data_IF_047002053118
#
_entry.id   IF_047002053118
#
_cell.length_a   1.000
_cell.length_b   1.000
_cell.length_c   1.000
_cell.angle_alpha   90.00
_cell.angle_beta   90.00
_cell.angle_gamma   90.00
#
_symmetry.space_group_name_H-M   'P 1'
#
loop_
_entity.id
_entity.type
_entity.pdbx_description
1 polymer ?
#
# COMPACT_ATOMS: atom_id res chain seq x y z
N UNK A 1 8.95 10.49 -22.54
CA UNK A 1 9.44 11.07 -21.14
C UNK A 1 7.92 10.68 -20.42
N UNK A 2 8.14 9.76 -19.36
CA UNK A 2 7.44 9.54 -18.10
C UNK A 2 7.18 10.41 -17.40
N UNK A 3 6.18 10.96 -16.92
CA UNK A 3 5.92 12.07 -15.75
C UNK A 3 5.30 11.70 -14.48
N UNK A 4 5.89 11.91 -13.49
CA UNK A 4 6.03 11.04 -12.13
C UNK A 4 5.51 12.24 -11.02
N UNK A 5 4.58 12.05 -10.56
CA UNK A 5 4.43 12.75 -9.17
C UNK A 5 4.91 11.84 -8.04
N UNK A 6 5.80 12.43 -7.29
CA UNK A 6 6.78 11.96 -5.99
C UNK A 6 6.08 12.46 -4.79
N UNK A 7 5.31 11.27 -3.63
CA UNK A 7 5.06 11.95 -2.34
C UNK A 7 5.52 10.92 -1.37
N UNK A 8 6.01 11.96 -0.62
CA UNK A 8 7.11 11.36 0.41
C UNK A 8 6.70 12.49 1.45
N UNK A 9 6.64 12.30 2.84
CA UNK A 9 6.80 13.16 3.96
C UNK A 9 8.22 13.34 4.42
N UNK A 10 9.24 13.19 4.03
CA UNK A 10 10.35 13.71 4.30
C UNK A 10 10.52 13.62 3.33
N UNK A 11 10.92 14.93 3.66
CA UNK A 11 11.45 16.25 2.81
C UNK A 11 13.53 15.79 2.27
N UNK A 12 14.22 15.32 2.33
CA UNK A 12 15.65 14.71 2.21
C UNK A 12 15.12 13.82 1.67
N UNK A 13 14.08 12.73 1.71
CA UNK A 13 14.49 11.09 1.26
C UNK A 13 13.70 11.84 -0.02
N UNK A 14 12.93 12.60 -0.25
CA UNK A 14 12.15 12.90 -1.44
C UNK A 14 13.07 13.72 -2.32
N UNK A 15 13.42 14.64 -1.73
CA UNK A 15 14.91 15.45 -2.98
C UNK A 15 16.20 13.91 -3.59
N UNK A 16 16.34 13.58 -2.68
CA UNK A 16 17.33 12.00 -3.23
C UNK A 16 16.81 11.47 -4.66
N UNK A 17 15.36 11.39 -4.08
CA UNK A 17 14.23 9.91 -4.98
C UNK A 17 14.51 11.15 -6.22
N UNK A 18 13.83 12.31 -5.79
CA UNK A 18 13.66 13.06 -7.41
C UNK A 18 15.26 13.22 -8.09
N UNK A 19 16.01 13.36 -6.84
CA UNK A 19 18.05 13.81 -7.92
C UNK A 19 17.85 12.25 -9.23
N UNK A 20 17.96 11.09 -8.24
CA UNK A 20 17.80 9.99 -8.73
C UNK A 20 17.15 9.41 -9.98
N UNK A 21 15.35 9.97 -10.17
CA UNK A 21 14.87 9.99 -11.28
C UNK A 21 15.67 10.89 -12.33
N UNK A 22 15.51 12.11 -12.18
CA UNK A 22 15.93 13.36 -12.79
C UNK A 22 17.04 12.91 -13.57
N UNK A 23 18.20 12.05 -13.28
CA UNK A 23 19.46 12.18 -13.81
C UNK A 23 18.90 10.97 -15.17
N UNK A 24 17.92 10.22 -15.29
CA UNK A 24 17.34 9.50 -16.48
C UNK A 24 16.45 10.65 -17.11
N UNK A 25 17.02 10.60 -18.94
CA UNK A 25 16.00 11.72 -19.83
C UNK A 25 14.86 10.76 -20.06
N UNK A 26 14.47 10.25 -19.90
CA UNK A 26 13.05 9.62 -19.89
C UNK A 26 12.08 9.37 -18.91
N UNK A 27 12.56 10.37 -17.99
CA UNK A 27 12.10 9.99 -16.10
C UNK A 27 12.05 11.82 -16.35
N UNK A 28 10.92 12.11 -15.71
CA UNK A 28 10.55 13.56 -15.01
C UNK A 28 9.26 13.91 -13.91
N UNK A 29 9.90 14.54 -12.74
CA UNK A 29 8.76 14.60 -11.94
C UNK A 29 8.45 16.11 -12.17
N UNK A 30 7.20 15.82 -12.28
CA UNK A 30 6.47 16.76 -12.96
C UNK A 30 5.32 17.52 -11.80
N UNK A 31 5.60 16.79 -10.52
CA UNK A 31 4.78 16.79 -9.38
C UNK A 31 5.24 16.45 -7.79
N UNK A 32 5.18 16.98 -6.96
CA UNK A 32 5.74 16.12 -5.76
C UNK A 32 4.31 16.90 -4.55
N UNK A 33 4.28 15.50 -3.75
CA UNK A 33 3.67 16.05 -2.22
C UNK A 33 3.77 15.34 -0.75
N UNK A 34 3.79 16.16 -0.02
CA UNK A 34 3.97 15.53 1.36
C UNK A 34 3.32 14.75 2.15
N UNK A 35 2.02 14.38 1.71
CA UNK A 35 0.98 13.54 2.40
C UNK A 35 0.12 13.26 1.00
N UNK A 36 -0.38 11.76 1.37
CA UNK A 36 -1.57 11.26 0.23
C UNK A 36 -2.67 11.73 -0.34
N UNK A 37 -3.03 13.11 0.93
CA UNK A 37 -4.42 14.11 0.52
C UNK A 37 -3.54 14.96 -0.62
N UNK A 38 -2.73 15.45 -0.50
CA UNK A 38 -2.02 15.83 -1.70
C UNK A 38 -1.87 15.34 -2.49
N UNK A 39 -1.13 14.48 -2.36
CA UNK A 39 -0.84 13.25 -3.57
C UNK A 39 -2.51 13.01 -4.69
N UNK A 40 -3.14 12.93 -4.01
CA UNK A 40 -4.63 12.55 -4.81
C UNK A 40 -4.77 13.85 -5.45
N UNK A 41 -4.85 15.42 -4.66
CA UNK A 41 -5.42 16.56 -5.41
C UNK A 41 -4.28 17.01 -6.88
N UNK A 42 -2.62 16.46 -6.54
CA UNK A 42 -2.08 16.75 -7.43
C UNK A 42 -2.43 15.93 -9.00
N UNK A 43 -2.90 14.71 -8.35
CA UNK A 43 -2.93 13.67 -9.81
C UNK A 43 -4.41 14.32 -10.62
N UNK A 44 -5.20 14.98 -9.75
CA UNK A 44 -6.53 15.98 -10.61
C UNK A 44 -6.02 16.92 -11.21
N UNK A 45 -4.99 17.89 -11.16
CA UNK A 45 -4.45 19.03 -11.39
C UNK A 45 -3.23 18.72 -12.33
N UNK A 46 -2.41 18.08 -12.96
CA UNK A 46 -1.70 17.41 -13.34
C UNK A 46 -1.47 16.15 -13.77
N UNK A 47 -1.28 16.35 -15.32
CA UNK A 47 -1.29 14.99 -15.92
C UNK A 47 -0.13 14.05 -15.62
N UNK A 48 -0.31 12.70 -15.01
CA UNK A 48 0.82 11.85 -14.21
C UNK A 48 1.00 10.83 -15.29
N UNK A 49 1.99 10.33 -15.62
CA UNK A 49 1.56 8.66 -15.95
C UNK A 49 1.59 7.54 -14.96
N UNK A 50 2.73 7.96 -13.77
CA UNK A 50 3.43 6.97 -12.90
C UNK A 50 3.39 8.34 -11.24
N UNK A 51 2.53 7.24 -10.50
CA UNK A 51 2.87 7.71 -9.26
C UNK A 51 3.63 7.12 -8.38
N UNK A 52 4.58 7.74 -7.65
CA UNK A 52 5.84 7.09 -7.04
C UNK A 52 5.27 7.38 -4.99
N UNK A 53 4.65 6.96 -4.28
CA UNK A 53 3.96 6.98 -3.07
C UNK A 53 4.92 6.43 -1.46
N UNK A 54 5.29 7.23 -0.97
CA UNK A 54 5.17 6.35 0.54
C UNK A 54 4.42 6.33 1.07
N UNK A 55 4.66 4.97 1.44
CA UNK A 55 3.93 4.08 2.19
C UNK A 55 3.17 4.96 3.44
N UNK A 56 4.01 5.26 4.51
CA UNK A 56 4.24 5.94 5.74
C UNK A 56 3.86 7.60 5.52
N UNK A 57 2.77 7.96 5.13
CA UNK A 57 2.57 9.42 5.33
C UNK A 57 1.45 10.08 6.40
N UNK A 58 1.73 11.31 6.71
CA UNK A 58 0.62 12.25 7.38
C UNK A 58 -0.69 12.24 6.91
N UNK A 59 -1.87 12.64 7.70
CA UNK A 59 -3.15 12.40 6.78
C UNK A 59 -4.24 11.59 6.23
N UNK A 60 -3.00 11.12 5.02
CA UNK A 60 -4.01 9.93 4.46
C UNK A 60 -2.29 9.31 4.00
N UNK A 61 -2.36 7.83 4.47
CA UNK A 61 -1.02 6.84 3.68
C UNK A 61 -1.23 7.17 2.72
N UNK A 62 0.10 6.92 2.15
CA UNK A 62 0.66 6.07 0.46
C UNK A 62 -0.73 5.21 -0.05
N UNK A 63 -0.37 3.56 1.33
CA UNK A 63 -2.40 2.63 0.77
C UNK A 63 -3.36 3.68 0.42
N UNK A 64 -4.12 4.33 1.41
CA UNK A 64 -5.10 5.32 1.29
C UNK A 64 -5.17 5.75 -0.02
N UNK A 65 -4.26 6.64 -0.30
CA UNK A 65 -3.84 7.81 -1.50
C UNK A 65 -3.85 5.98 -3.14
N UNK A 66 -3.14 5.42 -3.07
CA UNK A 66 -3.12 4.78 -4.00
C UNK A 66 -4.69 4.03 -4.83
N UNK A 67 -5.45 3.71 -3.39
CA UNK A 67 -6.47 3.09 -3.44
C UNK A 67 -7.61 4.10 -3.52
N UNK A 68 -7.14 5.69 -3.81
CA UNK A 68 -8.46 6.63 -4.15
C UNK A 68 -7.71 6.60 -5.72
N UNK A 69 -6.52 7.36 -5.85
CA UNK A 69 -6.12 7.18 -7.40
C UNK A 69 -6.83 6.23 -8.23
N UNK A 70 -6.22 4.88 -7.87
CA UNK A 70 -6.75 3.76 -8.43
C UNK A 70 -8.35 3.00 -9.07
N UNK A 71 -9.07 3.81 -8.23
CA UNK A 71 -10.52 4.36 -8.88
C UNK A 71 -10.70 5.06 -9.87
N UNK A 72 -9.84 6.45 -10.27
CA UNK A 72 -9.99 6.89 -11.44
C UNK A 72 -10.49 6.14 -12.75
N UNK A 73 -10.94 6.85 -13.58
CA UNK A 73 -11.56 6.34 -14.71
C UNK A 73 -10.59 5.75 -15.83
N UNK A 74 -9.61 6.62 -15.89
CA UNK A 74 -7.76 6.45 -16.44
C UNK A 74 -6.54 6.60 -15.13
N UNK A 75 -6.47 5.97 -14.13
CA UNK A 75 -5.69 5.94 -12.89
C UNK A 75 -4.50 5.69 -13.96
N UNK A 76 -3.31 6.69 -13.22
CA UNK A 76 -1.93 6.59 -13.58
C UNK A 76 -0.95 5.23 -12.84
N UNK A 77 -0.15 5.02 -13.20
CA UNK A 77 0.38 3.58 -12.70
C UNK A 77 1.20 3.81 -11.69
N UNK A 78 0.83 3.38 -10.33
CA UNK A 78 1.41 3.36 -8.64
C UNK A 78 2.69 2.73 -8.46
N UNK A 79 3.61 3.21 -7.99
CA UNK A 79 4.78 2.81 -7.68
C UNK A 79 4.84 2.90 -5.88
N UNK A 80 5.07 1.97 -4.95
CA UNK A 80 4.59 2.21 -3.40
C UNK A 80 6.35 1.83 -2.88
N UNK A 81 6.87 3.34 -2.23
CA UNK A 81 8.03 3.17 -1.62
C UNK A 81 7.88 2.67 -0.14
N UNK A 82 9.26 2.03 0.62
CA UNK A 82 8.66 2.00 2.04
C UNK A 82 9.79 1.41 2.23
N UNK A 83 9.64 1.56 4.18
CA UNK A 83 11.19 1.17 4.32
C UNK A 83 11.11 -0.17 5.24
N UNK A 84 9.84 -0.26 4.66
CA UNK A 84 9.45 -2.16 5.66
C UNK A 84 10.01 -3.37 4.30
N UNK A 85 10.63 -4.19 4.78
CA UNK A 85 10.78 -5.31 4.10
C UNK A 85 9.89 -6.33 4.72
N UNK A 86 8.58 -6.45 4.33
CA UNK A 86 7.63 -6.79 5.06
C UNK A 86 6.35 -7.16 3.81
N UNK A 87 5.82 -8.84 3.76
CA UNK A 87 4.90 -9.15 2.75
C UNK A 87 3.45 -8.69 3.03
N UNK A 88 3.07 -7.92 4.12
CA UNK A 88 2.03 -7.44 4.80
C UNK A 88 2.17 -6.25 3.60
N UNK A 89 2.99 -5.19 3.49
CA UNK A 89 2.76 -3.79 3.15
C UNK A 89 2.84 -4.15 1.71
N UNK A 90 3.30 -5.09 1.24
CA UNK A 90 3.04 -5.71 -0.44
C UNK A 90 1.71 -5.90 -0.34
N UNK A 91 1.81 -7.04 -0.05
CA UNK A 91 -0.12 -7.07 -0.36
C UNK A 91 -1.37 -6.03 -0.51
N UNK A 92 -0.84 -4.81 0.92
CA UNK A 92 -1.45 -4.36 0.77
C UNK A 92 -1.28 -3.44 -0.35
N UNK A 93 -0.39 -2.86 -0.82
CA UNK A 93 -0.08 -2.38 -1.67
C UNK A 93 -0.88 -3.15 -3.19
N UNK A 94 -0.79 -3.88 -3.48
CA UNK A 94 -1.15 -4.56 -4.55
C UNK A 94 -2.86 -4.54 -4.83
N UNK A 95 -3.48 -4.95 -3.09
CA UNK A 95 -4.31 -4.46 -2.72
C UNK A 95 -5.17 -2.91 -3.11
N UNK A 96 -4.20 -1.65 -3.06
CA UNK A 96 -4.82 -0.56 -3.38
C UNK A 96 -4.50 -0.27 -4.75
N UNK A 97 -3.91 -1.43 -5.52
CA UNK A 97 -3.70 -0.80 -7.36
C UNK A 97 -2.32 -0.62 -7.63
N UNK A 98 -1.44 -0.90 -6.68
CA UNK A 98 0.14 -0.70 -6.71
C UNK A 98 0.41 -1.90 -7.98
N UNK A 99 1.23 -0.90 -8.89
CA UNK A 99 1.92 -2.07 -10.25
C UNK A 99 3.23 -2.29 -9.35
N UNK A 100 3.58 -1.68 -8.42
CA UNK A 100 5.17 -2.56 -7.76
C UNK A 100 5.20 -1.35 -6.50
N UNK A 101 6.25 -2.18 -6.15
CA UNK A 101 6.77 -2.31 -4.85
C UNK A 101 8.13 -2.11 -4.43
N UNK A 102 9.09 -1.11 -3.87
CA UNK A 102 10.52 -1.16 -3.84
C UNK A 102 10.90 -0.20 -2.22
N UNK A 103 12.03 -1.12 -1.92
CA UNK A 103 12.44 -0.39 -0.63
C UNK A 103 13.10 0.81 -1.00
N UNK A 104 13.07 1.53 0.01
CA UNK A 104 13.74 3.11 -0.11
C UNK A 104 15.09 2.71 0.21
N UNK A 105 15.67 1.86 0.98
CA UNK A 105 17.30 1.13 1.09
C UNK A 105 17.78 1.05 -0.40
N UNK A 106 16.65 0.55 -1.45
CA UNK A 106 17.71 0.11 -2.52
C UNK A 106 16.95 0.95 -3.13
N UNK A 107 16.14 2.14 -3.58
CA UNK A 107 15.80 2.99 -4.26
C UNK A 107 16.82 3.35 -5.22
N UNK A 108 18.11 3.76 -4.89
CA UNK A 108 19.35 4.23 -5.68
C UNK A 108 19.11 3.18 -7.01
N UNK A 109 19.28 2.00 -6.91
CA UNK A 109 19.63 0.58 -7.55
C UNK A 109 18.12 0.47 -8.24
N UNK A 110 17.49 -0.28 -8.29
CA UNK A 110 15.59 -0.71 -8.38
C UNK A 110 14.89 0.28 -8.97
N UNK A 111 14.94 1.76 -8.33
CA UNK A 111 13.72 2.42 -8.60
C UNK A 111 13.60 3.32 -10.39
N UNK A 112 14.88 3.34 -10.70
CA UNK A 112 14.66 3.41 -12.27
C UNK A 112 13.76 2.38 -13.27
N UNK A 113 14.62 1.01 -12.58
CA UNK A 113 14.15 0.24 -13.25
C UNK A 113 12.87 -0.49 -13.08
N UNK A 114 12.51 0.35 -11.92
CA UNK A 114 10.77 -0.30 -11.50
C UNK A 114 9.75 0.44 -11.99
N UNK A 115 10.37 1.93 -12.22
CA UNK A 115 8.97 3.05 -13.08
C UNK A 115 8.86 2.24 -14.29
N UNK A 116 10.36 2.05 -14.85
CA UNK A 116 10.08 1.55 -16.62
C UNK A 116 9.07 0.21 -16.54
N UNK A 117 9.56 -0.94 -15.67
CA UNK A 117 8.45 -2.01 -15.93
C UNK A 117 7.02 -1.48 -15.68
N UNK A 118 6.57 -0.67 -14.58
CA UNK A 118 5.40 -0.28 -14.18
C UNK A 118 4.48 0.31 -15.27
N UNK A 119 5.58 1.36 -16.15
CA UNK A 119 5.30 1.47 -17.50
C UNK A 119 4.51 0.57 -18.75
N UNK A 120 5.26 -0.23 -18.71
CA UNK A 120 5.33 -1.49 -19.30
C UNK A 120 4.38 -2.49 -18.63
N UNK A 121 3.37 -2.15 -17.48
CA UNK A 121 2.75 -3.15 -17.06
C UNK A 121 2.75 -4.46 -16.37
N UNK A 122 4.19 -4.24 -16.18
CA UNK A 122 5.15 -5.72 -15.02
C UNK A 122 4.73 -5.05 -13.58
N UNK A 123 4.35 -5.92 -13.00
CA UNK A 123 4.43 -6.14 -11.64
C UNK A 123 6.36 -5.97 -11.25
N UNK A 124 6.64 -4.88 -10.51
CA UNK A 124 7.91 -4.82 -9.86
C UNK A 124 7.80 -5.22 -8.92
N UNK A 125 8.91 -6.43 -8.23
CA UNK A 125 8.85 -6.66 -6.83
C UNK A 125 10.84 -6.47 -6.47
N UNK A 126 10.71 -5.52 -5.25
CA UNK A 126 12.53 -6.34 -4.56
C UNK A 126 12.61 -7.89 -4.12
N UNK A 127 13.46 -7.93 -4.63
CA UNK A 127 14.19 -9.54 -4.56
C UNK A 127 13.68 -10.07 -3.04
N UNK A 128 14.24 -9.47 -2.17
CA UNK A 128 14.27 -9.91 -0.70
C UNK A 128 12.09 -10.57 -0.45
N UNK A 129 11.24 -9.83 -1.66
CA UNK A 129 9.81 -10.11 -0.96
C UNK A 129 9.73 -11.74 -2.01
N UNK A 130 10.26 -12.08 -2.10
CA UNK A 130 10.48 -13.61 -3.39
C UNK A 130 9.91 -14.55 -1.80
N UNK A 131 8.75 -14.38 -1.15
CA UNK A 131 8.16 -15.49 -0.67
C UNK A 131 7.26 -16.63 -1.73
N UNK A 132 7.22 -17.96 -1.37
CA UNK A 132 6.47 -18.89 -1.97
C UNK A 132 5.34 -18.19 -2.24
N UNK A 133 4.39 -17.53 -1.13
CA UNK A 133 2.65 -16.76 -1.18
C UNK A 133 2.84 -15.84 -2.14
N UNK A 134 3.75 -14.76 -2.40
CA UNK A 134 4.00 -13.70 -3.16
C UNK A 134 3.92 -14.38 -4.59
N UNK A 135 4.46 -15.12 -5.21
CA UNK A 135 4.47 -16.04 -6.50
C UNK A 135 3.56 -16.72 -6.76
N UNK A 136 3.12 -17.32 -6.05
CA UNK A 136 1.73 -18.03 -6.01
C UNK A 136 0.81 -16.69 -5.97
N UNK A 137 0.36 -16.04 -5.77
CA UNK A 137 -0.47 -14.77 -5.41
C UNK A 137 -0.05 -14.40 -7.09
N UNK A 138 0.86 -13.81 -7.81
CA UNK A 138 1.26 -13.07 -8.76
C UNK A 138 0.62 -14.31 -9.87
N UNK A 139 1.09 -15.27 -9.89
CA UNK A 139 1.29 -16.22 -10.81
C UNK A 139 -0.59 -15.97 -10.62
N UNK A 140 -1.20 -16.12 -10.03
CA UNK A 140 -2.66 -16.37 -10.07
C UNK A 140 -3.34 -15.29 -10.64
N UNK A 141 -3.07 -13.75 -10.44
CA UNK A 141 -2.96 -12.90 -10.79
C UNK A 141 -2.81 -12.98 -12.96
N UNK A 142 -1.83 -13.22 -13.17
CA UNK A 142 -1.36 -13.50 -14.33
C UNK A 142 -2.50 -14.35 -14.92
N UNK A 143 -2.56 -15.13 -14.52
CA UNK A 143 -4.06 -15.97 -14.96
C UNK A 143 -5.11 -16.07 -15.17
N UNK A 144 -5.35 -14.29 -14.55
CA UNK A 144 -6.72 -13.74 -14.17
C UNK A 144 -7.91 -14.17 -13.33
N UNK A 145 -7.50 -15.14 -12.09
CA UNK A 145 -7.84 -15.50 -11.24
C UNK A 145 -8.24 -14.28 -10.35
N UNK A 146 -9.59 -14.30 -9.77
CA UNK A 146 -9.94 -12.90 -8.54
C UNK A 146 -9.27 -13.76 -7.75
N UNK A 147 -7.67 -13.48 -7.31
CA UNK A 147 -6.96 -13.19 -5.53
C UNK A 147 -7.76 -12.72 -4.87
N UNK A 148 -8.29 -12.50 -3.64
CA UNK A 148 -8.18 -11.92 -2.45
C UNK A 148 -7.23 -11.33 -2.03
N UNK A 149 -6.95 -10.19 -2.48
CA UNK A 149 -5.82 -9.23 -2.09
C UNK A 149 -5.44 -9.22 -0.44
N UNK A 150 -6.23 -9.71 0.46
CA UNK A 150 -6.20 -9.89 1.78
C UNK A 150 -6.40 -11.27 2.18
N UNK A 151 -5.44 -11.99 3.18
CA UNK A 151 -5.63 -13.17 3.82
C UNK A 151 -7.04 -12.38 4.62
N UNK A 152 -7.53 -11.99 4.77
CA UNK A 152 -8.57 -11.57 5.85
C UNK A 152 -9.82 -10.74 4.80
N UNK A 153 -10.95 -11.17 5.05
CA UNK A 153 -11.79 -10.68 4.13
C UNK A 153 -12.54 -9.41 4.88
N UNK A 154 -13.17 -8.53 3.97
CA UNK A 154 -13.08 -6.99 4.05
C UNK A 154 -14.12 -6.95 5.55
N UNK A 155 -14.64 -7.73 6.17
CA UNK A 155 -15.29 -8.12 7.45
C UNK A 155 -14.53 -7.95 8.60
N UNK A 156 -13.50 -9.29 8.32
CA UNK A 156 -12.18 -9.17 9.19
C UNK A 156 -11.30 -7.54 8.93
N UNK A 157 -10.75 -6.95 7.81
CA UNK A 157 -10.34 -6.01 7.87
C UNK A 157 -11.31 -4.46 9.09
N UNK A 158 -12.70 -4.48 8.62
CA UNK A 158 -13.25 -3.72 9.48
C UNK A 158 -12.97 -3.81 11.30
N UNK A 159 -12.95 -5.52 11.72
CA UNK A 159 -13.46 -5.69 12.75
C UNK A 159 -11.70 -4.94 13.38
N UNK A 160 -10.78 -6.18 12.92
CA UNK A 160 -9.33 -5.47 13.10
C UNK A 160 -9.11 -3.84 13.08
N UNK A 161 -9.32 -3.03 12.14
CA UNK A 161 -9.44 -1.85 12.25
C UNK A 161 -10.16 -0.99 14.02
N UNK A 162 -11.45 -1.58 13.95
CA UNK A 162 -12.04 -0.91 15.10
C UNK A 162 -11.24 -1.45 16.64
N UNK A 163 -10.43 -2.91 16.47
CA UNK A 163 -9.88 -3.43 17.44
C UNK A 163 -8.28 -2.51 17.89
N UNK A 164 -8.12 -1.98 16.53
CA UNK A 164 -6.80 -0.90 16.51
C UNK A 164 -6.95 0.44 17.21
N UNK A 165 -8.08 0.83 17.19
CA UNK A 165 -8.81 2.12 17.49
C UNK A 165 -9.35 1.60 19.03
N UNK A 166 -8.63 1.01 19.65
CA UNK A 166 -9.30 0.86 20.97
C UNK A 166 -10.80 0.22 21.77
N UNK A 167 -11.39 -0.01 20.18
CA UNK A 167 -12.86 -0.26 20.26
C UNK A 167 -13.13 -1.56 21.57
N UNK A 168 -13.80 -2.39 22.19
CA UNK A 168 -14.24 -3.14 22.95
C UNK A 168 -14.88 -4.26 22.04
N UNK A 169 -15.18 -5.37 22.21
CA UNK A 169 -15.96 -6.72 21.44
C UNK A 169 -17.45 -6.34 21.61
N UNK A 170 -17.93 -5.47 22.92
CA UNK A 170 -19.18 -4.96 22.56
C UNK A 170 -19.46 -3.89 21.57
N UNK A 171 -18.40 -2.94 21.83
CA UNK A 171 -18.78 -1.45 21.03
C UNK A 171 -18.73 -1.76 19.66
N UNK A 172 -17.40 -2.75 18.70
CA UNK A 172 -17.99 -3.38 17.88
C UNK A 172 -18.72 -3.81 16.91
N UNK A 173 -19.61 -5.05 17.98
CA UNK A 173 -20.84 -5.40 17.74
C UNK A 173 -21.56 -4.54 17.57
N UNK A 174 -21.90 -3.05 18.61
CA UNK A 174 -22.74 -2.30 18.44
C UNK A 174 -22.52 -1.39 16.94
N UNK A 175 -21.77 -0.86 16.23
CA UNK A 175 -20.42 -0.42 15.67
C UNK A 175 -20.81 -1.22 14.22
N UNK A 176 -20.92 -2.18 14.54
CA UNK A 176 -21.38 -3.55 12.93
C UNK A 176 -22.69 -3.79 12.97
N UNK A 177 -23.09 -3.57 13.57
CA UNK A 177 -24.43 -4.87 13.65
C UNK A 177 -24.78 -5.75 13.88
N UNK A 178 -23.74 -6.42 14.74
CA UNK A 178 -23.65 -7.97 14.43
C UNK A 178 -23.63 -8.32 16.30
N UNK A 179 -23.97 -9.42 16.13
CA UNK A 179 -23.96 -10.51 17.66
C UNK A 179 -22.14 -10.38 18.06
N UNK A 180 -22.31 -10.07 19.22
CA UNK A 180 -21.27 -10.35 20.12
C UNK A 180 -20.25 -11.50 19.88
N UNK A 181 -20.70 -12.59 19.89
CA UNK A 181 -20.02 -13.99 19.40
C UNK A 181 -19.81 -14.05 18.00
N UNK A 182 -20.28 -13.26 17.03
CA UNK A 182 -19.99 -13.30 15.93
C UNK A 182 -18.29 -12.28 15.67
N UNK A 183 -18.34 -10.80 16.29
CA UNK A 183 -17.43 -10.64 16.56
C UNK A 183 -16.12 -11.11 17.08
N UNK A 184 -16.15 -12.25 18.49
CA UNK A 184 -15.52 -13.18 18.70
C UNK A 184 -15.09 -13.85 18.15
N UNK A 185 -15.62 -14.55 16.81
CA UNK A 185 -15.18 -15.53 16.22
C UNK A 185 -14.54 -14.66 14.83
N UNK A 186 -14.74 -13.58 14.40
CA UNK A 186 -13.62 -12.92 13.67
C UNK A 186 -12.23 -12.45 14.17
N UNK A 187 -12.33 -12.11 15.17
CA UNK A 187 -11.39 -12.07 16.04
C UNK A 187 -10.37 -13.18 16.16
N UNK A 188 -11.41 -14.58 16.33
CA UNK A 188 -10.70 -15.73 16.45
C UNK A 188 -9.44 -15.81 14.86
N UNK A 189 -10.33 -16.39 13.98
CA UNK A 189 -10.00 -16.04 12.36
C UNK A 189 -9.04 -14.73 12.48
N UNK A 190 -9.04 -14.17 12.69
CA UNK A 190 -7.96 -12.71 12.19
C UNK A 190 -6.87 -13.43 12.94
N UNK A 191 -6.80 -13.73 14.45
CA UNK A 191 -5.81 -13.98 14.66
C UNK A 191 -4.77 -15.62 14.37
N UNK A 192 -5.70 -16.45 14.12
CA UNK A 192 -5.52 -17.40 13.32
C UNK A 192 -4.88 -17.40 12.28
N UNK A 193 -5.46 -16.03 10.99
CA UNK A 193 -5.21 -16.25 9.74
C UNK A 193 -4.06 -15.67 9.86
N UNK A 194 -3.23 -14.45 10.87
CA UNK A 194 -2.14 -13.74 10.65
C UNK A 194 -1.36 -14.08 11.94
N UNK A 195 -1.51 -15.00 11.97
CA UNK A 195 -0.76 -16.25 13.32
C UNK A 195 -0.42 -15.41 14.26
N UNK A 196 -1.26 -14.55 15.16
CA UNK A 196 -1.22 -13.55 16.14
C UNK A 196 -1.65 -14.02 17.04
N UNK A 197 -1.13 -13.35 18.40
CA UNK A 197 -1.53 -14.09 19.53
C UNK A 197 -2.32 -13.18 20.39
N UNK A 198 -1.73 -12.04 20.16
CA UNK A 198 -2.68 -11.32 20.80
C UNK A 198 -3.42 -9.70 20.68
N UNK A 199 -3.87 -8.71 20.94
CA UNK A 199 -4.47 -7.32 20.57
C UNK A 199 -3.50 -6.55 20.41
N UNK A 200 -2.27 -6.78 20.98
CA UNK A 200 -1.15 -5.77 20.36
C UNK A 200 -0.35 -5.76 19.19
N UNK A 201 -0.25 -7.18 18.99
CA UNK A 201 0.21 -7.72 17.41
C UNK A 201 -0.76 -7.31 16.43
N UNK A 202 -2.41 -7.67 16.57
CA UNK A 202 -3.36 -6.80 16.11
C UNK A 202 -3.01 -5.44 15.75
N UNK A 203 -2.79 -5.11 16.95
CA UNK A 203 -2.80 -3.11 16.44
C UNK A 203 -1.32 -2.61 15.95
N UNK A 204 -0.48 -3.29 16.09
CA UNK A 204 0.94 -2.80 15.37
C UNK A 204 0.22 -3.51 13.90
N UNK A 205 -0.19 -4.47 13.42
CA UNK A 205 -0.28 -5.06 12.13
C UNK A 205 -1.25 -3.37 11.04
N UNK A 206 -1.99 -3.32 12.36
CA UNK A 206 -3.07 -2.34 11.45
C UNK A 206 -2.37 -1.30 11.13
N UNK A 207 -1.41 -0.86 12.28
CA UNK A 207 -0.47 0.67 11.71
C UNK A 207 -0.22 0.35 10.00
N UNK A 208 0.89 -0.90 10.56
CA UNK A 208 1.57 -1.59 9.23
C UNK A 208 1.04 -1.75 8.52
N UNK A 209 -0.33 -2.31 8.02
CA UNK A 209 -0.97 -2.46 7.04
C UNK A 209 -1.72 -0.72 6.54
N UNK A 210 -1.37 0.02 7.38
CA UNK A 210 -2.15 1.68 6.34
C UNK A 210 -3.61 1.10 7.74
N UNK A 211 -4.15 0.59 8.26
CA UNK A 211 -5.73 0.59 8.79
C UNK A 211 -5.99 1.73 9.90
N UNK A 212 -5.39 1.87 10.80
CA UNK A 212 -5.09 3.27 11.17
C UNK A 212 -3.44 3.92 11.60
N UNK A 213 -3.38 5.10 11.82
CA UNK A 213 -2.66 5.83 12.03
C UNK A 213 -1.64 5.57 13.72
N UNK A 214 -0.35 5.59 14.00
CA UNK A 214 -0.03 5.61 14.63
C UNK A 214 -0.16 6.27 15.93
#
# INVERSE_FOLDING_TARGET
MIRILLADDHTLVRRGVRLILEQEPDLSVVAEAADGAEAVERVRDTEVDLVVLDIAMPRMTGLQAAAEIARRRHPPKILMLSMHDNEQYFFGALKAGASGYVLKSVADEDLVAACRAAMRGETFLYPGVESTLVRDYLDRLRRGERVPASVLTAREDQVIKLIAEGRSSREIAKDLHIALKTVEGHRANILGKLRMRDRVELTRYAIRAGLIEP
#
